data_IF_332711168742
#
_entry.id   IF_332711168742
#
_cell.length_a   1.000
_cell.length_b   1.000
_cell.length_c   1.000
_cell.angle_alpha   90.00
_cell.angle_beta   90.00
_cell.angle_gamma   90.00
#
_symmetry.space_group_name_H-M   'P 1'
#
loop_
_entity.id
_entity.type
_entity.pdbx_description
1 polymer ?
#
# COMPACT_ATOMS: atom_id res chain seq x y z
N UNK A 1 31.90 -11.71 -8.95
CA UNK A 1 32.61 -10.26 -9.03
C UNK A 1 33.19 -10.09 -10.55
N UNK A 2 32.39 -8.85 -10.94
CA UNK A 2 32.94 -8.19 -11.89
C UNK A 2 34.18 -7.40 -11.86
N UNK A 3 35.17 -7.67 -11.59
CA UNK A 3 36.64 -7.23 -11.44
C UNK A 3 36.38 -5.61 -12.02
N UNK A 4 36.06 -4.97 -12.33
CA UNK A 4 36.22 -4.10 -13.32
C UNK A 4 38.08 -3.72 -13.47
N UNK A 5 38.85 -4.16 -14.81
CA UNK A 5 40.07 -4.18 -14.69
C UNK A 5 40.93 -2.69 -14.73
N UNK A 6 40.76 -2.58 -13.58
CA UNK A 6 41.93 -1.38 -13.30
C UNK A 6 43.91 -2.18 -13.41
N UNK A 7 44.18 -2.42 -14.87
CA UNK A 7 45.28 -2.35 -15.64
C UNK A 7 46.15 -1.64 -14.84
N UNK A 8 47.04 -1.80 -14.09
CA UNK A 8 48.40 -1.38 -13.59
C UNK A 8 49.55 -1.94 -12.40
N UNK A 9 48.91 -3.10 -12.06
CA UNK A 9 49.73 -3.43 -10.48
C UNK A 9 49.65 -5.23 -10.50
N UNK A 10 50.40 -5.62 -11.64
CA UNK A 10 50.53 -7.12 -11.71
C UNK A 10 51.50 -7.98 -10.91
N UNK A 11 52.88 -7.37 -10.93
CA UNK A 11 54.01 -8.00 -10.48
C UNK A 11 53.88 -8.32 -9.10
N UNK A 12 53.74 -7.76 -8.11
CA UNK A 12 53.59 -7.91 -6.86
C UNK A 12 52.50 -8.33 -5.70
N UNK A 13 51.73 -8.50 -6.13
CA UNK A 13 50.17 -8.67 -5.52
C UNK A 13 49.56 -10.23 -4.92
N UNK A 14 50.26 -11.43 -6.43
CA UNK A 14 49.83 -12.30 -6.42
C UNK A 14 49.69 -13.34 -5.18
N UNK A 15 50.93 -13.19 -4.25
CA UNK A 15 50.99 -13.95 -2.56
C UNK A 15 49.67 -13.44 -2.08
N UNK A 16 49.08 -12.74 -1.69
CA UNK A 16 48.37 -12.28 -0.49
C UNK A 16 47.00 -12.05 -1.18
N UNK A 17 46.75 -11.81 -2.42
CA UNK A 17 45.30 -11.45 -2.91
C UNK A 17 44.87 -12.83 -3.21
N UNK A 18 45.59 -13.93 -3.57
CA UNK A 18 45.31 -15.45 -3.70
C UNK A 18 44.57 -15.50 -2.73
N UNK A 19 45.24 -16.11 -1.25
CA UNK A 19 45.09 -16.02 -0.25
C UNK A 19 43.45 -15.31 0.13
N UNK A 20 43.49 -13.87 0.07
CA UNK A 20 42.49 -12.72 0.29
C UNK A 20 41.02 -13.91 -0.34
N UNK A 21 41.54 -14.60 -1.36
CA UNK A 21 39.92 -14.61 -2.09
C UNK A 21 39.90 -15.90 -1.83
N UNK A 22 40.73 -16.75 -1.48
CA UNK A 22 40.29 -17.99 -1.03
C UNK A 22 39.71 -18.04 0.39
N UNK A 23 39.77 -17.30 1.11
CA UNK A 23 39.43 -16.67 2.46
C UNK A 23 37.48 -16.13 2.53
N UNK A 24 37.50 -15.41 0.97
CA UNK A 24 36.40 -14.41 0.54
C UNK A 24 35.93 -15.99 0.14
N UNK A 25 36.04 -16.99 -0.78
CA UNK A 25 35.06 -17.77 -1.00
C UNK A 25 34.46 -18.64 -0.29
N UNK A 26 35.12 -18.71 1.07
CA UNK A 26 34.73 -19.60 2.24
C UNK A 26 33.57 -18.89 3.13
N UNK A 27 33.91 -17.54 3.09
CA UNK A 27 32.70 -16.77 3.99
C UNK A 27 31.49 -16.36 3.09
N UNK A 28 31.66 -16.42 1.79
CA UNK A 28 30.14 -16.62 0.79
C UNK A 28 30.01 -18.22 0.93
N UNK A 29 30.45 -18.71 1.13
CA UNK A 29 29.35 -20.19 1.43
C UNK A 29 29.20 -20.27 2.75
N UNK A 30 29.16 -19.35 3.54
CA UNK A 30 28.47 -19.30 5.09
C UNK A 30 26.33 -18.73 4.80
N UNK A 31 26.14 -19.48 5.01
CA UNK A 31 24.68 -18.97 4.82
C UNK A 31 24.10 -17.56 5.86
N UNK A 32 23.54 -16.46 5.47
CA UNK A 32 22.66 -15.62 5.81
C UNK A 32 24.25 -14.97 5.94
N UNK A 33 25.63 -14.36 5.49
CA UNK A 33 26.79 -13.99 5.73
C UNK A 33 26.68 -13.04 3.95
N UNK A 34 26.94 -11.65 4.56
CA UNK A 34 27.25 -10.68 3.47
C UNK A 34 28.71 -9.76 3.57
N UNK A 35 29.49 -10.42 3.03
CA UNK A 35 30.96 -9.84 3.16
C UNK A 35 31.22 -8.29 2.65
N UNK A 36 31.24 -7.01 3.42
CA UNK A 36 30.96 -5.77 3.01
C UNK A 36 32.64 -5.48 3.51
N UNK A 37 32.70 -4.21 2.58
CA UNK A 37 33.63 -3.28 3.04
C UNK A 37 33.16 -1.93 3.55
N UNK A 38 33.31 -1.07 3.90
CA UNK A 38 32.60 0.12 4.24
C UNK A 38 33.90 1.44 3.71
N UNK A 39 34.81 0.85 4.07
CA UNK A 39 36.21 1.90 3.46
C UNK A 39 36.19 2.12 1.85
N UNK A 40 35.47 0.64 0.92
CA UNK A 40 35.77 1.02 -0.66
C UNK A 40 34.28 0.81 -1.19
N UNK A 41 33.38 1.05 -0.36
CA UNK A 41 31.83 0.56 -0.77
C UNK A 41 31.31 -0.68 -1.44
N UNK A 42 32.26 -1.42 -0.83
CA UNK A 42 32.36 -3.55 -1.44
C UNK A 42 30.86 -3.92 -1.03
N UNK A 43 30.11 -4.48 -1.96
CA UNK A 43 28.86 -5.41 -1.85
C UNK A 43 27.96 -4.91 -0.89
N UNK A 44 27.71 -3.59 -0.79
CA UNK A 44 26.52 -2.51 -0.22
C UNK A 44 25.18 -2.72 -1.07
N UNK A 45 24.97 -3.40 -2.30
CA UNK A 45 24.16 -3.69 -3.56
C UNK A 45 23.66 -5.51 -2.96
N UNK A 46 24.72 -6.47 -2.71
CA UNK A 46 23.97 -7.36 -2.11
C UNK A 46 23.58 -7.11 -0.72
N UNK A 47 24.05 -6.46 -0.20
CA UNK A 47 23.93 -6.72 1.56
C UNK A 47 22.29 -5.75 1.60
N UNK A 48 22.02 -5.08 0.89
CA UNK A 48 20.51 -4.55 0.63
C UNK A 48 19.57 -5.72 0.04
N UNK A 49 19.80 -5.80 -1.09
CA UNK A 49 19.23 -7.10 -1.40
C UNK A 49 18.69 -8.28 -0.51
N UNK A 50 19.84 -8.49 0.23
CA UNK A 50 19.53 -9.52 1.36
C UNK A 50 18.62 -9.10 2.50
N UNK A 51 18.94 -7.75 2.92
CA UNK A 51 18.31 -7.41 3.53
C UNK A 51 16.54 -7.33 3.33
N UNK A 52 16.53 -6.68 2.14
CA UNK A 52 15.13 -6.53 1.17
C UNK A 52 14.54 -7.86 1.44
N UNK A 53 15.36 -9.08 0.99
CA UNK A 53 14.70 -10.37 0.85
C UNK A 53 14.10 -10.50 2.37
N UNK A 54 15.55 -11.00 3.09
CA UNK A 54 14.81 -10.81 4.64
C UNK A 54 13.52 -10.05 5.21
N UNK A 55 13.43 -8.97 4.89
CA UNK A 55 12.53 -8.24 5.53
C UNK A 55 10.72 -8.83 5.12
N UNK A 56 10.76 -9.23 4.11
CA UNK A 56 9.51 -9.39 3.60
C UNK A 56 8.66 -8.97 3.19
N UNK A 57 8.61 -7.74 2.71
CA UNK A 57 7.64 -6.65 2.78
C UNK A 57 7.22 -6.75 0.98
N UNK A 58 5.84 -6.35 1.52
CA UNK A 58 5.29 -5.68 -0.19
C UNK A 58 4.81 -4.58 -0.21
N UNK A 59 4.92 -4.45 -1.55
CA UNK A 59 4.69 -1.96 -1.69
C UNK A 59 3.35 -2.28 -2.49
N UNK A 60 2.34 -1.50 -1.77
CA UNK A 60 0.90 -1.24 -2.53
C UNK A 60 1.03 0.08 -3.33
N UNK A 61 0.75 0.16 -3.76
CA UNK A 61 0.73 1.36 -4.81
C UNK A 61 -0.89 2.29 -4.77
N UNK A 62 -0.85 3.90 -4.44
CA UNK A 62 -2.66 3.77 -4.12
C UNK A 62 -3.08 5.03 -5.18
N UNK A 63 -4.33 4.54 -5.55
CA UNK A 63 -4.80 5.22 -6.89
C UNK A 63 -6.19 5.90 -6.17
N UNK A 64 -6.13 6.99 -6.69
CA UNK A 64 -7.30 7.98 -5.73
C UNK A 64 -8.41 7.68 -7.25
N UNK A 65 -9.65 8.05 -7.20
CA UNK A 65 -10.72 8.42 -8.28
C UNK A 65 -10.39 9.89 -9.00
N UNK A 66 -10.29 9.29 -10.09
CA UNK A 66 -9.62 10.22 -11.51
C UNK A 66 -8.22 10.51 -11.33
N UNK A 67 -7.95 9.92 -10.67
CA UNK A 67 -6.39 10.27 -11.32
C UNK A 67 -5.82 8.72 -11.17
N UNK A 68 -4.40 9.30 -11.75
CA UNK A 68 -3.28 7.93 -12.12
C UNK A 68 -2.53 7.64 -11.00
N UNK A 69 -2.55 6.32 -11.04
CA UNK A 69 -1.64 5.52 -9.36
C UNK A 69 -0.12 6.39 -9.02
N UNK A 70 0.30 6.45 -8.32
CA UNK A 70 1.05 7.08 -7.55
C UNK A 70 2.20 5.94 -7.21
N UNK A 71 3.47 6.20 -8.38
CA UNK A 71 4.58 5.15 -8.04
C UNK A 71 5.47 5.40 -7.33
N UNK A 72 5.49 6.79 -6.76
CA UNK A 72 6.79 7.51 -6.32
C UNK A 72 6.70 7.16 -4.68
N UNK A 73 5.66 7.31 -4.36
CA UNK A 73 5.41 6.99 -2.66
C UNK A 73 4.31 5.73 -2.19
N UNK A 74 5.15 4.12 -2.29
CA UNK A 74 4.29 3.02 -1.83
C UNK A 74 4.02 2.92 -0.45
N UNK A 75 2.91 2.13 -0.59
CA UNK A 75 2.27 1.60 0.93
C UNK A 75 3.21 0.56 1.27
N UNK A 76 4.04 0.26 2.30
CA UNK A 76 4.76 -0.62 2.30
C UNK A 76 4.14 -1.45 3.75
N UNK A 77 3.71 -3.12 3.17
CA UNK A 77 3.46 -3.66 4.78
C UNK A 77 4.32 -5.52 4.68
N UNK A 78 4.01 -5.49 5.72
CA UNK A 78 4.35 -6.58 6.21
C UNK A 78 4.18 -7.87 5.11
N UNK A 79 4.59 -8.82 4.90
CA UNK A 79 3.98 -9.92 4.24
C UNK A 79 3.63 -10.65 5.07
N UNK A 80 3.33 -10.86 6.47
CA UNK A 80 2.33 -11.42 7.07
C UNK A 80 1.09 -10.92 7.31
N UNK A 81 1.05 -9.18 7.30
CA UNK A 81 0.20 -8.22 7.63
C UNK A 81 -0.26 -7.37 6.11
N UNK A 82 -0.79 -8.18 5.37
CA UNK A 82 -1.16 -7.78 3.96
C UNK A 82 -2.44 -7.94 3.70
N UNK A 83 -3.27 -7.42 4.22
CA UNK A 83 -4.87 -7.38 3.92
C UNK A 83 -5.14 -6.45 3.23
N UNK A 84 -6.41 -6.03 2.94
CA UNK A 84 -6.74 -4.28 2.42
C UNK A 84 -7.36 -3.97 3.46
N UNK A 85 -7.48 -4.43 4.52
CA UNK A 85 -7.77 -3.78 6.26
C UNK A 85 -6.97 -3.50 6.63
N UNK A 86 -5.58 -4.21 6.46
CA UNK A 86 -4.02 -3.67 7.02
C UNK A 86 -3.72 -2.16 6.12
N UNK A 87 -4.09 -2.22 4.53
CA UNK A 87 -3.84 -1.55 3.90
C UNK A 87 -4.77 0.16 4.70
N UNK A 88 -5.89 -0.07 4.58
CA UNK A 88 -6.62 0.83 5.12
C UNK A 88 -6.38 1.47 6.51
N UNK A 89 -5.94 0.79 7.32
CA UNK A 89 -5.23 0.88 8.85
C UNK A 89 -4.00 2.02 8.69
N UNK A 90 -3.22 1.22 7.67
CA UNK A 90 -2.09 2.08 7.62
C UNK A 90 -2.01 3.31 6.63
N UNK A 91 -3.27 3.77 6.18
CA UNK A 91 -3.47 4.79 5.21
C UNK A 91 -3.79 5.69 6.39
N UNK A 92 -5.27 5.58 7.19
CA UNK A 92 -6.06 6.68 8.57
C UNK A 92 -6.57 5.22 8.98
N UNK A 93 -6.94 5.46 10.34
CA UNK A 93 -7.51 4.91 11.42
C UNK A 93 -9.06 4.93 10.59
N UNK A 94 -9.50 6.20 10.25
CA UNK A 94 -11.18 5.99 9.85
C UNK A 94 -11.28 5.72 8.57
N UNK A 95 -10.25 5.42 8.08
CA UNK A 95 -11.32 4.52 6.31
C UNK A 95 -11.32 3.18 6.29
N UNK A 96 -10.74 2.67 7.93
CA UNK A 96 -11.23 1.10 8.08
C UNK A 96 -12.81 1.48 8.26
N UNK A 97 -13.72 1.94 8.92
CA UNK A 97 -15.06 2.21 9.42
C UNK A 97 -15.71 2.80 7.67
N UNK A 98 -14.92 3.64 7.08
CA UNK A 98 -16.24 4.01 5.51
C UNK A 98 -15.36 2.95 4.74
N UNK A 99 -15.21 2.18 4.98
CA UNK A 99 -14.66 1.31 3.89
C UNK A 99 -15.68 0.56 3.13
N UNK A 100 -16.09 0.71 1.53
CA UNK A 100 -17.08 -0.39 1.28
C UNK A 100 -16.65 -0.92 0.58
N UNK A 101 -16.11 -1.02 -0.33
CA UNK A 101 -15.01 -1.59 -1.10
C UNK A 101 -13.64 -1.04 -1.82
N UNK A 102 -12.54 -2.00 -2.31
CA UNK A 102 -11.54 -1.59 -2.89
C UNK A 102 -11.62 -2.10 -4.71
N UNK A 103 -11.29 -1.12 -5.45
CA UNK A 103 -10.56 -2.23 -6.77
C UNK A 103 -8.97 -2.49 -6.47
N UNK A 104 -8.94 -3.75 -7.06
CA UNK A 104 -7.35 -4.28 -7.32
C UNK A 104 -7.22 -4.35 -8.53
N UNK A 105 -6.22 -4.09 -9.34
CA UNK A 105 -5.17 -3.94 -10.05
C UNK A 105 -3.51 -4.74 -10.03
N UNK A 106 -3.63 -6.20 -10.57
CA UNK A 106 -2.30 -6.77 -10.26
C UNK A 106 -2.29 -8.52 -9.99
N UNK A 107 -1.12 -8.88 -8.79
CA UNK A 107 -1.18 -9.96 -9.13
C UNK A 107 -2.09 -10.77 -9.10
N UNK A 108 -2.20 -9.93 -7.54
CA UNK A 108 -4.02 -10.83 -6.43
C UNK A 108 -5.12 -10.92 -6.96
N UNK A 109 -5.35 -9.99 -7.96
CA UNK A 109 -6.47 -10.30 -8.88
C UNK A 109 -6.37 -11.11 -9.69
N UNK A 110 -7.61 -12.06 -9.69
CA UNK A 110 -7.97 -12.57 -11.06
C UNK A 110 -8.15 -12.01 -12.32
N UNK A 111 -8.88 -10.99 -12.59
CA UNK A 111 -9.37 -9.65 -13.45
C UNK A 111 -8.98 -8.27 -12.99
N UNK A 112 -8.56 -7.74 -14.26
CA UNK A 112 -8.07 -6.22 -13.70
C UNK A 112 -8.94 -5.25 -14.51
N UNK A 113 -9.76 -4.70 -13.48
CA UNK A 113 -9.88 -4.32 -12.50
C UNK A 113 -10.66 -5.26 -11.70
N UNK A 114 -10.17 -5.91 -10.36
CA UNK A 114 -11.45 -6.67 -9.52
C UNK A 114 -11.84 -5.80 -8.09
N UNK A 115 -12.91 -6.18 -8.10
CA UNK A 115 -13.61 -5.80 -7.07
C UNK A 115 -13.59 -6.31 -5.85
N UNK A 116 -12.47 -6.23 -4.94
CA UNK A 116 -12.43 -6.74 -3.43
C UNK A 116 -13.24 -6.41 -2.27
N UNK A 117 -13.10 -7.32 -1.12
CA UNK A 117 -13.52 -6.92 0.32
C UNK A 117 -12.16 -6.39 1.25
N UNK A 118 -12.35 -6.57 2.38
CA UNK A 118 -11.49 -6.37 3.42
C UNK A 118 -10.34 -7.22 3.42
N UNK A 119 -10.74 -8.84 4.01
CA UNK A 119 -10.21 -9.84 4.18
C UNK A 119 -8.98 -10.29 2.70
N UNK A 120 -9.23 -9.56 1.22
CA UNK A 120 -8.40 -10.09 0.18
C UNK A 120 -7.19 -9.31 0.23
N UNK A 121 -6.42 -10.82 0.09
CA UNK A 121 -5.35 -10.57 0.49
C UNK A 121 -3.81 -9.80 -0.63
N UNK A 122 -3.33 -9.11 -0.34
CA UNK A 122 -2.29 -8.53 -1.42
C UNK A 122 -1.03 -8.92 -1.50
N UNK A 123 -0.44 -8.63 -3.18
CA UNK A 123 0.92 -9.24 -3.30
C UNK A 123 1.41 -8.03 -3.62
N UNK A 124 3.15 -8.29 -3.58
CA UNK A 124 3.95 -7.04 -4.03
C UNK A 124 3.65 -6.50 -5.46
N UNK A 125 3.98 -5.08 -5.29
CA UNK A 125 3.60 -4.53 -6.62
C UNK A 125 2.07 -3.81 -6.76
N UNK A 126 1.12 -4.51 -6.15
CA UNK A 126 -0.29 -4.16 -6.58
C UNK A 126 -0.90 -2.38 -6.81
N UNK A 127 -1.60 -2.49 -7.29
CA UNK A 127 -2.49 -0.95 -7.14
C UNK A 127 -3.93 -1.04 -6.82
N UNK A 128 -4.03 -0.37 -5.28
CA UNK A 128 -5.26 -0.16 -4.95
C UNK A 128 -5.74 0.96 -5.18
N UNK A 129 -6.90 0.92 -4.92
CA UNK A 129 -8.57 1.70 -5.21
C UNK A 129 -9.31 1.79 -4.14
N UNK A 130 -9.09 2.31 -3.07
CA UNK A 130 -10.13 2.83 -1.83
C UNK A 130 -11.51 3.23 -2.26
N UNK A 131 -12.67 2.56 -2.00
CA UNK A 131 -13.84 3.63 -2.66
C UNK A 131 -14.70 3.54 -0.88
N UNK A 132 -14.85 4.68 -0.32
CA UNK A 132 -16.10 4.88 1.01
C UNK A 132 -17.31 4.65 1.07
N UNK A 133 -17.80 4.34 1.66
CA UNK A 133 -19.38 4.88 1.99
C UNK A 133 -19.68 5.97 1.99
N UNK A 134 -20.51 6.32 1.72
CA UNK A 134 -21.01 7.90 1.33
C UNK A 134 -21.38 7.79 2.77
N UNK A 135 -20.70 8.62 4.31
CA UNK A 135 -21.51 8.95 5.21
C UNK A 135 -21.58 10.97 5.30
N UNK A 136 -22.79 11.18 5.07
CA UNK A 136 -23.20 12.86 5.49
C UNK A 136 -21.66 13.11 6.16
N UNK A 137 -20.74 14.46 5.84
CA UNK A 137 -19.82 15.15 6.62
C UNK A 137 -21.03 15.53 7.71
N UNK A 138 -20.02 15.30 8.76
CA UNK A 138 -21.06 16.22 10.36
C UNK A 138 -20.89 17.88 10.20
N UNK A 139 -21.47 18.73 9.55
CA UNK A 139 -21.39 19.41 9.82
C UNK A 139 -22.10 20.23 7.81
N UNK A 140 -21.97 19.75 7.02
CA UNK A 140 -22.43 20.09 5.91
C UNK A 140 -23.94 20.44 5.72
N UNK A 141 -24.56 21.70 5.40
CA UNK A 141 -26.11 22.33 5.47
C UNK A 141 -26.67 20.88 4.37
N UNK A 142 -27.95 20.59 5.16
CA UNK A 142 -28.57 19.75 3.87
C UNK A 142 -29.00 20.49 3.07
N UNK A 143 -28.78 19.90 1.97
CA UNK A 143 -29.43 20.50 0.56
C UNK A 143 -31.34 21.28 0.69
N UNK A 144 -31.28 22.14 0.99
CA UNK A 144 -32.56 22.76 0.86
C UNK A 144 -33.63 22.56 -0.16
N UNK A 145 -32.49 22.66 -1.85
CA UNK A 145 -33.09 22.58 -2.84
C UNK A 145 -33.69 21.11 -3.66
N UNK A 146 -33.47 20.37 -2.88
CA UNK A 146 -34.23 18.58 -2.80
C UNK A 146 -35.40 18.91 -1.92
N UNK A 147 -36.26 18.36 -3.49
CA UNK A 147 -37.76 18.50 -3.36
C UNK A 147 -37.81 17.99 -2.28
N UNK A 148 -39.29 17.62 -1.44
CA UNK A 148 -39.45 16.81 -0.37
C UNK A 148 -40.54 15.88 -1.58
N UNK A 149 -40.16 14.52 -1.51
CA UNK A 149 -40.93 13.75 -2.41
C UNK A 149 -42.11 13.05 -1.24
N UNK A 150 -42.96 12.99 -1.08
CA UNK A 150 -44.28 12.29 -0.11
C UNK A 150 -44.69 11.18 -1.24
N UNK A 151 -45.42 10.27 -0.61
CA UNK A 151 -45.83 8.43 -1.26
C UNK A 151 -47.18 9.16 -2.15
N UNK A 152 -47.32 8.51 -2.94
CA UNK A 152 -48.36 8.97 -3.94
C UNK A 152 -49.95 8.85 -2.71
N UNK A 153 -49.70 8.07 -1.70
CA UNK A 153 -50.85 8.09 -1.27
C UNK A 153 -50.98 8.90 0.18
N UNK A 154 -50.39 9.84 0.37
CA UNK A 154 -49.84 10.48 1.46
C UNK A 154 -49.46 11.96 0.65
N UNK A 155 -50.86 12.70 0.29
CA UNK A 155 -50.11 14.21 0.09
C UNK A 155 -50.78 15.54 1.06
N UNK A 156 -51.23 14.95 2.24
CA UNK A 156 -51.98 16.31 2.88
C UNK A 156 -50.38 16.96 3.26
N UNK A 157 -51.20 18.08 4.04
CA UNK A 157 -50.15 19.51 4.90
C UNK A 157 -49.55 18.74 5.65
N UNK A 158 -50.23 17.84 6.41
CA UNK A 158 -49.70 17.01 7.36
C UNK A 158 -49.16 15.99 7.82
N UNK A 159 -48.62 15.32 6.44
CA UNK A 159 -47.69 14.28 6.15
C UNK A 159 -46.75 14.93 5.58
N UNK A 160 -46.63 16.00 5.36
CA UNK A 160 -45.19 17.06 5.05
C UNK A 160 -44.65 17.14 5.92
N UNK A 161 -45.97 18.15 7.22
CA UNK A 161 -45.39 18.44 8.50
C UNK A 161 -44.46 17.23 8.99
N UNK A 162 -44.98 15.98 8.55
CA UNK A 162 -44.70 14.81 9.70
C UNK A 162 -43.14 14.23 8.52
N UNK A 163 -43.33 14.55 7.73
CA UNK A 163 -41.80 14.22 6.92
C UNK A 163 -40.68 14.87 7.29
N UNK A 164 -41.20 16.55 7.23
CA UNK A 164 -39.99 17.78 7.48
C UNK A 164 -39.60 17.25 9.23
N UNK A 165 -40.64 16.72 10.22
CA UNK A 165 -39.93 16.88 11.60
C UNK A 165 -38.89 15.55 11.59
N UNK A 166 -39.55 14.66 10.92
CA UNK A 166 -38.82 13.24 11.12
C UNK A 166 -37.43 13.63 10.33
N UNK A 167 -37.25 14.16 9.04
CA UNK A 167 -36.28 14.47 8.86
C UNK A 167 -34.76 15.44 9.72
N UNK A 168 -35.85 16.95 10.11
CA UNK A 168 -35.22 17.26 10.98
C UNK A 168 -34.41 16.49 12.15
N UNK A 169 -35.26 15.65 13.01
CA UNK A 169 -34.81 14.81 13.79
C UNK A 169 -33.94 13.78 13.88
N UNK A 170 -33.67 13.62 12.23
CA UNK A 170 -32.64 12.53 12.18
C UNK A 170 -31.28 13.24 11.02
N UNK A 171 -31.47 14.37 11.09
CA UNK A 171 -30.38 15.47 10.86
C UNK A 171 -29.69 15.62 11.92
N UNK A 172 -29.95 15.68 12.97
CA UNK A 172 -29.77 16.24 14.58
C UNK A 172 -29.21 15.83 15.53
N UNK A 173 -30.12 14.54 15.89
CA UNK A 173 -29.28 13.30 16.35
C UNK A 173 -28.33 13.04 15.97
N UNK A 174 -27.32 13.59 16.79
CA UNK A 174 -25.65 12.70 16.96
C UNK A 174 -25.71 11.42 17.09
#
# INVERSE_FOLDING_TARGET
MKLKNERGAESVLCGNLKRILQELDIIYKIPHCVPISAHHKWNFDDLLEKMWDYLNLIRVYTKPKGQLPDYNTPIVLPADSRTVDDLCLKIHKNLQKDFKFAYVWGSSAKHNPQRVGKEHILNDEDVAQIVKKYTKPKGQLPDYNTPIVLPADSRTVDDLCLKIHKNLQKDFKL
#
